data_IF_149550332389
#
_entry.id   IF_149550332389
#
_cell.length_a   1.000
_cell.length_b   1.000
_cell.length_c   1.000
_cell.angle_alpha   90.00
_cell.angle_beta   90.00
_cell.angle_gamma   90.00
#
_symmetry.space_group_name_H-M   'P 1'
#
loop_
_entity.id
_entity.type
_entity.pdbx_description
1 polymer ?
#
# COMPACT_ATOMS: atom_id res chain seq x y z
N UNK A 1 -32.59 38.89 -29.82
CA UNK A 1 -32.29 39.02 -28.79
C UNK A 1 -32.69 38.29 -27.67
N UNK A 2 -33.70 38.20 -27.38
CA UNK A 2 -34.26 37.10 -26.32
C UNK A 2 -33.52 35.21 -26.39
N UNK A 3 -33.32 34.93 -27.68
CA UNK A 3 -32.76 33.83 -27.93
C UNK A 3 -31.24 33.71 -27.38
N UNK A 4 -30.70 35.05 -28.06
CA UNK A 4 -29.00 34.80 -27.69
C UNK A 4 -28.58 34.65 -26.31
N UNK A 5 -29.48 35.11 -25.49
CA UNK A 5 -29.50 35.23 -23.83
C UNK A 5 -29.91 33.67 -23.42
N UNK A 6 -30.59 33.16 -23.99
CA UNK A 6 -30.91 31.53 -23.55
C UNK A 6 -29.59 30.62 -23.83
N UNK A 7 -29.00 31.26 -25.14
CA UNK A 7 -28.34 30.25 -25.62
C UNK A 7 -26.56 30.09 -24.55
N UNK A 8 -26.58 31.81 -23.93
CA UNK A 8 -25.05 31.79 -23.60
C UNK A 8 -25.42 31.37 -22.05
N UNK A 9 -26.99 31.36 -21.62
CA UNK A 9 -27.09 30.78 -20.55
C UNK A 9 -26.72 29.43 -19.89
N UNK A 10 -27.39 28.67 -21.42
CA UNK A 10 -27.03 26.96 -21.41
C UNK A 10 -25.61 26.86 -21.35
N UNK A 11 -24.75 27.35 -22.49
CA UNK A 11 -23.41 27.08 -22.23
C UNK A 11 -23.29 27.31 -21.13
N UNK A 12 -23.00 28.36 -20.25
CA UNK A 12 -22.26 28.88 -18.87
C UNK A 12 -22.56 27.65 -18.17
N UNK A 13 -24.62 27.46 -17.78
CA UNK A 13 -24.27 26.27 -17.21
C UNK A 13 -23.77 25.08 -17.30
N UNK A 14 -23.53 24.45 -18.68
CA UNK A 14 -22.71 23.29 -18.82
C UNK A 14 -21.51 22.99 -18.97
N UNK A 15 -20.89 24.60 -18.87
CA UNK A 15 -19.36 24.61 -18.08
C UNK A 15 -19.40 24.83 -16.47
N UNK A 16 -20.24 25.02 -15.53
CA UNK A 16 -20.37 25.21 -14.42
C UNK A 16 -20.63 23.28 -13.63
N UNK A 17 -21.32 22.47 -14.89
CA UNK A 17 -21.29 21.31 -14.08
C UNK A 17 -20.66 20.23 -14.41
N UNK A 18 -19.72 20.71 -15.62
CA UNK A 18 -18.04 19.93 -16.28
C UNK A 18 -16.87 20.08 -15.06
N UNK A 19 -17.32 20.13 -13.93
CA UNK A 19 -16.01 20.05 -12.80
C UNK A 19 -16.64 19.61 -11.90
N UNK A 20 -17.38 18.46 -12.04
CA UNK A 20 -17.11 17.27 -11.21
C UNK A 20 -16.09 16.81 -11.14
N UNK A 21 -15.31 17.15 -10.67
CA UNK A 21 -14.09 16.20 -10.14
C UNK A 21 -14.51 14.80 -9.93
N UNK A 22 -13.99 13.97 -10.41
CA UNK A 22 -14.10 12.54 -10.31
C UNK A 22 -13.13 12.61 -9.05
N UNK A 23 -13.83 12.13 -7.98
CA UNK A 23 -13.48 11.79 -6.41
C UNK A 23 -12.26 10.62 -7.11
N UNK A 24 -11.14 10.82 -7.29
CA UNK A 24 -10.26 9.75 -7.22
C UNK A 24 -10.26 8.92 -6.34
N UNK A 25 -11.40 7.48 -6.96
CA UNK A 25 -11.31 5.93 -5.91
C UNK A 25 -10.16 5.92 -5.49
N UNK A 26 -9.36 6.24 -4.42
CA UNK A 26 -8.59 6.20 -4.37
C UNK A 26 -8.02 5.21 -3.41
N UNK A 27 -8.10 4.06 -4.05
CA UNK A 27 -7.42 2.76 -3.81
C UNK A 27 -6.68 3.17 -2.07
N UNK A 28 -7.10 1.97 -0.96
CA UNK A 28 -6.48 1.72 0.08
C UNK A 28 -5.60 0.80 0.10
N UNK A 29 -3.94 1.52 -0.17
CA UNK A 29 -3.00 0.62 -0.57
C UNK A 29 -2.37 -0.06 1.07
N UNK A 30 -2.34 -1.17 0.27
CA UNK A 30 -1.91 -2.58 1.03
C UNK A 30 -0.65 -2.71 0.80
N UNK A 31 0.25 -2.78 2.54
CA UNK A 31 1.30 -3.48 2.63
C UNK A 31 1.49 -4.44 2.84
N UNK A 32 2.58 -5.41 2.57
CA UNK A 32 2.96 -6.39 3.52
C UNK A 32 4.68 -6.68 3.68
N UNK A 33 4.77 -6.60 4.98
CA UNK A 33 5.90 -6.48 5.09
C UNK A 33 6.46 -7.96 5.58
N UNK A 34 7.35 -8.27 4.89
CA UNK A 34 7.76 -10.27 5.80
C UNK A 34 8.95 -9.79 6.05
N UNK A 35 9.41 -10.38 7.39
CA UNK A 35 10.35 -10.29 8.72
C UNK A 35 10.14 -10.74 9.59
N UNK A 36 11.17 -10.72 10.56
CA UNK A 36 11.87 -11.40 11.89
C UNK A 36 12.28 -10.69 13.05
N UNK A 37 12.39 -11.16 14.27
CA UNK A 37 12.84 -10.45 15.32
C UNK A 37 14.15 -10.43 15.05
N UNK A 38 15.14 -11.64 14.62
CA UNK A 38 16.25 -11.67 14.49
C UNK A 38 17.25 -11.30 13.47
N UNK A 39 16.27 -10.98 12.55
CA UNK A 39 16.53 -9.96 11.44
C UNK A 39 16.97 -8.62 11.53
N UNK A 40 18.41 -9.06 11.19
CA UNK A 40 19.31 -7.56 11.28
C UNK A 40 19.23 -6.48 10.48
N UNK A 41 19.09 -6.30 8.95
CA UNK A 41 18.43 -5.56 8.27
C UNK A 41 16.84 -5.32 8.36
N UNK A 42 16.00 -5.91 8.92
CA UNK A 42 14.66 -5.54 9.06
C UNK A 42 14.67 -4.60 10.21
N UNK A 43 15.37 -5.07 11.26
CA UNK A 43 15.29 -4.12 12.58
C UNK A 43 15.73 -2.49 12.59
N UNK A 44 16.24 -1.94 10.75
CA UNK A 44 17.01 -1.16 10.27
C UNK A 44 15.64 -0.27 9.65
N UNK A 45 15.27 -1.44 8.87
CA UNK A 45 13.90 -0.75 7.90
C UNK A 45 12.79 -0.86 8.61
N UNK A 46 11.96 -1.93 9.68
CA UNK A 46 10.69 -1.83 10.13
C UNK A 46 10.47 -0.20 10.79
N UNK A 47 11.56 0.47 11.75
CA UNK A 47 10.65 1.68 11.73
C UNK A 47 10.77 2.62 11.27
N UNK A 48 11.67 2.54 9.97
CA UNK A 48 11.45 3.55 9.02
C UNK A 48 9.97 3.57 8.08
N UNK A 49 9.47 2.08 7.73
CA UNK A 49 8.13 1.48 7.55
C UNK A 49 6.82 2.11 8.29
N UNK A 50 6.96 1.72 9.71
CA UNK A 50 6.14 2.33 10.68
C UNK A 50 5.93 3.89 10.92
N UNK A 51 7.24 4.76 10.59
CA UNK A 51 6.95 5.66 10.81
C UNK A 51 6.18 6.29 9.36
N UNK A 52 6.68 6.04 8.02
CA UNK A 52 5.37 6.47 7.19
C UNK A 52 4.24 5.57 6.78
N UNK A 53 3.72 4.19 7.41
CA UNK A 53 2.31 4.13 7.22
C UNK A 53 1.77 4.52 8.56
N UNK A 54 2.10 4.44 9.60
CA UNK A 54 1.29 6.07 10.63
C UNK A 54 1.15 7.26 10.18
N UNK A 55 2.00 7.99 9.41
CA UNK A 55 2.03 9.16 9.08
C UNK A 55 0.43 9.16 7.70
N UNK A 56 -0.06 7.70 7.49
CA UNK A 56 -0.81 7.74 6.51
C UNK A 56 -1.96 6.79 7.00
N UNK A 57 -2.46 6.56 8.39
CA UNK A 57 -3.75 6.09 8.76
C UNK A 57 -4.84 5.95 7.57
N UNK A 58 -5.92 5.17 7.45
CA UNK A 58 -6.65 5.34 6.70
C UNK A 58 -6.29 5.17 4.91
N UNK A 59 -5.54 5.95 4.71
CA UNK A 59 -4.65 5.28 3.39
C UNK A 59 -4.33 4.09 2.89
N UNK A 60 -3.63 3.58 4.18
CA UNK A 60 -2.66 2.51 4.00
C UNK A 60 -2.81 1.22 5.06
N UNK A 61 -2.84 0.28 4.95
CA UNK A 61 -2.69 -1.06 5.83
C UNK A 61 -1.73 -1.66 5.46
N UNK A 62 -0.74 -2.21 6.50
CA UNK A 62 -0.22 -2.75 6.87
C UNK A 62 0.42 -3.85 7.63
N UNK A 63 0.62 -4.85 7.21
CA UNK A 63 0.55 -6.48 7.65
C UNK A 63 2.09 -6.75 8.08
N UNK A 64 2.40 -7.25 8.91
CA UNK A 64 3.64 -7.69 9.24
C UNK A 64 3.57 -9.12 9.32
N UNK A 65 4.70 -9.82 8.69
CA UNK A 65 4.82 -11.05 8.16
C UNK A 65 6.04 -12.08 9.12
N UNK A 66 5.95 -12.22 9.79
CA UNK A 66 6.72 -12.48 10.50
C UNK A 66 6.89 -13.69 10.40
N UNK A 67 8.22 -14.51 9.21
CA UNK A 67 8.71 -15.66 9.08
C UNK A 67 9.58 -16.75 10.09
N UNK A 68 9.90 -17.79 10.10
CA UNK A 68 10.56 -18.32 10.45
C UNK A 68 11.91 -18.05 10.78
N UNK A 69 13.18 -17.62 10.02
CA UNK A 69 14.15 -17.03 9.35
C UNK A 69 14.48 -15.97 10.05
N UNK A 70 15.69 -14.92 10.31
CA UNK A 70 16.64 -15.89 10.77
C UNK A 70 16.40 -16.67 12.46
N UNK A 71 15.62 -15.98 12.67
CA UNK A 71 15.10 -16.81 14.24
C UNK A 71 13.75 -17.91 14.63
N UNK A 72 13.65 -19.05 14.32
CA UNK A 72 12.86 -20.12 14.90
C UNK A 72 11.76 -19.59 15.74
N UNK A 73 12.48 -18.34 16.82
CA UNK A 73 11.93 -18.53 17.91
C UNK A 73 10.99 -16.95 18.13
N UNK A 74 11.22 -16.69 16.51
CA UNK A 74 9.87 -15.25 16.59
C UNK A 74 8.90 -15.58 17.36
N UNK A 75 8.66 -15.21 18.50
CA UNK A 75 6.90 -15.09 18.99
C UNK A 75 5.97 -15.02 17.85
N UNK A 76 5.87 -14.09 17.20
CA UNK A 76 4.86 -13.80 16.20
C UNK A 76 4.74 -14.34 14.83
N UNK A 77 5.82 -15.46 14.46
CA UNK A 77 5.76 -16.09 13.89
C UNK A 77 5.26 -17.31 14.44
N UNK A 78 5.78 -17.75 15.61
CA UNK A 78 5.18 -19.07 16.67
C UNK A 78 3.36 -19.00 16.95
N UNK A 79 2.80 -17.93 17.38
CA UNK A 79 1.89 -17.65 17.10
C UNK A 79 0.67 -17.99 15.71
N UNK A 80 1.09 -17.75 14.56
CA UNK A 80 0.19 -17.78 13.83
C UNK A 80 1.22 -18.78 12.58
N UNK A 81 1.91 -19.47 12.53
CA UNK A 81 3.24 -20.42 11.56
C UNK A 81 2.50 -20.77 10.02
N UNK A 82 1.25 -21.63 10.46
CA UNK A 82 0.65 -22.02 9.70
C UNK A 82 -0.07 -21.08 8.29
N UNK A 83 -0.15 -19.60 8.81
CA UNK A 83 -0.86 -18.92 8.13
C UNK A 83 0.00 -18.16 7.63
N UNK A 84 1.23 -17.76 8.26
CA UNK A 84 2.53 -17.34 7.73
C UNK A 84 3.14 -17.71 6.51
N UNK A 85 3.31 -19.53 7.29
CA UNK A 85 4.00 -19.91 5.87
C UNK A 85 3.40 -20.09 4.36
N UNK A 86 1.55 -20.53 4.87
CA UNK A 86 1.37 -20.25 3.70
C UNK A 86 0.88 -19.21 2.59
N UNK A 87 1.35 -17.83 3.86
CA UNK A 87 1.04 -16.87 3.01
C UNK A 87 2.43 -16.41 1.82
N UNK A 88 3.62 -16.75 3.05
CA UNK A 88 5.19 -16.95 2.43
C UNK A 88 5.09 -17.67 0.95
N UNK A 89 4.68 -19.09 1.18
CA UNK A 89 5.02 -19.79 -0.09
C UNK A 89 3.93 -18.87 -1.38
N UNK A 90 2.71 -18.24 -0.98
CA UNK A 90 1.81 -17.79 -1.84
C UNK A 90 2.84 -16.65 -2.53
N UNK A 91 3.22 -15.63 -2.03
CA UNK A 91 4.45 -15.03 -2.86
C UNK A 91 5.35 -15.34 -2.76
N UNK A 92 5.99 -16.58 -2.73
CA UNK A 92 7.31 -16.97 -2.90
C UNK A 92 8.54 -16.39 -2.15
N UNK A 93 8.26 -15.82 -0.89
CA UNK A 93 9.09 -15.32 -0.24
C UNK A 93 9.72 -15.93 -0.14
N UNK A 94 11.10 -15.56 0.22
CA UNK A 94 12.50 -16.68 0.72
C UNK A 94 13.76 -15.79 0.92
N UNK A 95 13.39 -14.46 1.42
CA UNK A 95 14.77 -13.57 2.18
C UNK A 95 13.79 -12.66 2.86
N UNK A 96 14.06 -12.23 4.32
CA UNK A 96 13.65 -10.62 4.90
C UNK A 96 14.77 -9.51 4.80
N UNK A 97 14.55 -8.22 4.72
CA UNK A 97 13.24 -7.94 4.59
C UNK A 97 12.90 -8.22 2.72
N UNK A 98 11.41 -8.28 3.12
CA UNK A 98 10.69 -8.38 1.81
C UNK A 98 9.73 -7.41 2.29
N UNK A 99 9.17 -6.26 0.84
CA UNK A 99 7.97 -5.54 0.85
C UNK A 99 7.34 -5.59 -0.39
N UNK A 100 5.80 -5.89 -0.21
CA UNK A 100 4.99 -5.99 -1.10
C UNK A 100 4.05 -4.67 -0.87
N UNK A 101 4.07 -4.17 -2.10
CA UNK A 101 2.49 -3.23 -2.37
C UNK A 101 1.52 -3.53 -3.27
N UNK A 102 0.61 -3.91 -2.66
CA UNK A 102 -0.73 -4.29 -3.49
C UNK A 102 -0.85 -5.50 -4.19
N UNK A 103 0.62 -6.20 -3.42
CA UNK A 103 0.34 -7.59 -3.76
C UNK A 103 2.12 -8.19 -4.96
N UNK A 104 2.49 -6.91 -5.06
CA UNK A 104 3.57 -7.04 -5.97
C UNK A 104 5.05 -6.44 -5.33
N UNK A 105 6.07 -7.13 -5.62
CA UNK A 105 7.20 -7.24 -4.85
C UNK A 105 7.92 -5.43 -5.12
N UNK A 106 8.26 -4.90 -3.78
CA UNK A 106 9.26 -3.78 -4.27
C UNK A 106 10.84 -3.95 -3.18
N UNK A 107 11.36 -2.93 -3.85
CA UNK A 107 12.57 -2.91 -3.13
C UNK A 107 12.63 -2.52 -1.70
N UNK A 108 12.75 -2.64 -0.65
CA UNK A 108 12.82 -2.10 0.46
C UNK A 108 13.89 -0.97 0.69
N UNK A 109 13.54 0.65 1.21
CA UNK A 109 14.05 1.30 1.33
C UNK A 109 14.40 1.95 3.07
N UNK A 110 15.17 2.23 3.48
CA UNK A 110 15.56 3.16 4.36
C UNK A 110 15.17 4.55 4.15
N UNK A 111 14.77 5.32 3.14
CA UNK A 111 14.53 6.37 2.74
C UNK A 111 13.03 7.14 2.91
N UNK A 112 12.17 7.34 3.91
CA UNK A 112 11.07 7.42 3.75
C UNK A 112 10.19 8.50 3.05
N UNK A 113 10.94 9.63 2.13
CA UNK A 113 10.60 10.04 0.60
C UNK A 113 9.96 8.85 -0.54
N UNK A 114 11.26 8.15 -0.48
CA UNK A 114 11.48 7.09 -2.04
C UNK A 114 9.96 6.14 -1.03
N UNK A 115 9.95 5.51 -0.09
CA UNK A 115 8.82 4.85 0.44
C UNK A 115 7.33 5.55 0.48
N UNK A 116 7.28 6.68 0.48
CA UNK A 116 6.10 7.74 0.08
C UNK A 116 5.45 7.54 -1.37
N UNK A 117 7.07 7.75 -2.20
CA UNK A 117 6.42 8.10 -3.53
C UNK A 117 6.37 6.80 -4.06
N UNK A 118 6.68 5.46 -3.27
CA UNK A 118 6.27 4.10 -3.76
C UNK A 118 4.46 3.99 -3.31
N UNK A 119 4.08 4.33 -2.21
CA UNK A 119 3.01 4.28 -1.74
C UNK A 119 1.98 5.23 -2.76
N UNK A 120 2.14 6.72 -3.07
CA UNK A 120 1.45 7.24 -3.73
C UNK A 120 1.03 6.58 -5.45
N UNK A 121 2.03 6.12 -5.92
CA UNK A 121 2.43 5.68 -7.03
C UNK A 121 1.26 4.03 -6.90
N UNK A 122 1.29 3.59 -6.16
CA UNK A 122 0.41 1.93 -5.88
C UNK A 122 -1.26 2.55 -6.20
N UNK A 123 -1.81 3.92 -5.19
CA UNK A 123 -2.90 4.34 -4.84
C UNK A 123 -3.80 4.40 -6.36
N UNK A 124 -3.23 4.38 -7.50
CA UNK A 124 -3.28 4.18 -9.03
C UNK A 124 -3.44 3.05 -9.77
N UNK A 125 -3.02 2.03 -8.65
CA UNK A 125 -2.80 0.73 -9.06
C UNK A 125 -4.00 -0.62 -8.31
N UNK A 126 -4.48 -1.29 -9.15
CA UNK A 126 -4.93 -2.02 -8.17
C UNK A 126 -4.66 -3.33 -7.39
N UNK A 127 -5.14 -4.02 -7.15
CA UNK A 127 -4.42 -5.17 -6.25
C UNK A 127 -4.07 -5.93 -7.33
N UNK A 128 -2.89 -6.67 -6.85
CA UNK A 128 -2.20 -7.67 -8.08
C UNK A 128 -3.06 -9.03 -8.26
N UNK A 129 -3.49 -9.17 -6.87
CA UNK A 129 -4.58 -10.34 -6.75
C UNK A 129 -5.69 -10.08 -6.36
N UNK A 130 -7.19 -10.72 -7.26
CA UNK A 130 -8.49 -10.24 -7.10
C UNK A 130 -8.57 -11.04 -6.13
N UNK A 131 -9.12 -10.81 -4.74
CA UNK A 131 -9.72 -11.07 -3.31
C UNK A 131 -11.28 -10.91 -4.01
N UNK A 132 -11.80 -12.58 -4.58
CA UNK A 132 -12.94 -12.85 -4.74
C UNK A 132 -14.00 -13.83 -3.81
#
# INVERSE_FOLDING_TARGET
MKKIFITVAILISTFLFGSAQQLPNKNIVVVENFTNTGCGPCAKFSPVLDKVVNDRLGDVICIKCHGSYPDHKDPFYLEEKSNLDERMKFYDITAFPTLLINGTERDYTLSPTLLNSMLDAAREIDMKYNII
#
